data_IF_179563098978
#
_entry.id   IF_179563098978
#
_cell.length_a   1.000
_cell.length_b   1.000
_cell.length_c   1.000
_cell.angle_alpha   90.00
_cell.angle_beta   90.00
_cell.angle_gamma   90.00
#
_symmetry.space_group_name_H-M   'P 1'
#
loop_
_entity.id
_entity.type
_entity.pdbx_description
1 polymer ?
#
# COMPACT_ATOMS: atom_id res chain seq x y z
N UNK A 1 -6.05 -2.50 16.77
CA UNK A 1 -6.84 -1.60 15.69
C UNK A 1 -6.48 -1.43 14.39
N UNK A 2 -7.16 -0.98 13.73
CA UNK A 2 -7.32 -1.36 12.28
C UNK A 2 -6.44 -0.12 11.53
N UNK A 3 -5.45 0.06 10.60
CA UNK A 3 -5.28 1.33 9.72
C UNK A 3 -5.32 1.02 8.52
N UNK A 4 -5.03 1.63 7.30
CA UNK A 4 -4.90 2.18 6.52
C UNK A 4 -3.67 1.18 5.37
N UNK A 5 -3.77 -0.03 4.69
CA UNK A 5 -2.64 -0.44 3.51
C UNK A 5 -1.71 0.91 3.14
N UNK A 6 -1.75 2.60 3.22
CA UNK A 6 -0.46 3.08 3.35
C UNK A 6 0.30 3.29 4.77
N UNK A 7 -0.26 2.70 5.52
CA UNK A 7 0.53 2.41 6.89
C UNK A 7 1.11 1.44 7.26
N UNK A 8 0.91 0.26 6.83
CA UNK A 8 0.96 -1.30 6.71
C UNK A 8 1.82 -1.28 6.93
N UNK A 9 2.74 -2.21 7.65
CA UNK A 9 4.20 -2.71 7.28
C UNK A 9 4.20 -3.92 6.25
N UNK A 10 2.99 -4.88 6.07
CA UNK A 10 2.66 -5.56 5.15
C UNK A 10 2.82 -5.16 3.63
N UNK A 11 2.39 -4.13 3.53
CA UNK A 11 2.77 -3.08 2.02
C UNK A 11 3.72 -2.54 1.45
N UNK A 12 3.97 -3.09 0.46
CA UNK A 12 4.87 -2.67 -0.47
C UNK A 12 4.60 -2.17 -1.77
N UNK A 13 5.75 -1.73 -2.42
CA UNK A 13 5.49 -1.23 -3.76
C UNK A 13 6.13 -2.51 -5.08
N UNK A 14 6.40 -3.45 -4.43
CA UNK A 14 6.91 -4.78 -5.09
C UNK A 14 6.12 -6.10 -4.96
N UNK A 15 5.73 -6.96 -5.26
CA UNK A 15 5.58 -8.34 -4.48
C UNK A 15 6.43 -9.66 -4.93
N UNK A 16 6.36 -10.47 -4.04
CA UNK A 16 7.34 -11.97 -4.63
C UNK A 16 6.28 -13.08 -5.13
N UNK A 17 6.62 -13.69 -6.06
CA UNK A 17 5.65 -14.91 -7.31
C UNK A 17 6.02 -15.93 -6.44
N UNK A 18 5.08 -16.78 -6.95
CA UNK A 18 5.41 -18.10 -6.45
C UNK A 18 6.44 -18.86 -6.42
N UNK A 19 7.51 -18.47 -6.64
CA UNK A 19 8.80 -18.75 -7.40
C UNK A 19 9.59 -18.30 -6.46
N UNK A 20 9.27 -17.06 -5.74
CA UNK A 20 10.01 -16.40 -4.45
C UNK A 20 10.63 -14.92 -5.26
N UNK A 21 10.71 -15.15 -6.73
CA UNK A 21 11.21 -14.17 -7.43
C UNK A 21 10.20 -12.28 -7.29
N UNK A 22 11.25 -11.59 -6.80
CA UNK A 22 10.44 -10.23 -6.94
C UNK A 22 10.14 -9.49 -8.03
N UNK A 23 9.28 -9.29 -8.10
CA UNK A 23 8.22 -8.04 -9.53
C UNK A 23 8.18 -7.08 -8.86
N UNK A 24 8.69 -6.02 -9.67
CA UNK A 24 8.74 -4.45 -9.29
C UNK A 24 7.89 -4.01 -10.76
N UNK A 25 6.75 -3.36 -10.64
CA UNK A 25 5.70 -3.18 -11.35
C UNK A 25 6.54 -1.51 -11.69
N UNK A 26 6.23 -1.47 -12.98
CA UNK A 26 6.15 0.48 -13.68
C UNK A 26 5.73 1.06 -12.70
N UNK A 27 6.78 2.46 -12.20
CA UNK A 27 5.93 3.60 -11.87
C UNK A 27 4.59 3.68 -11.75
N UNK A 28 4.59 3.84 -13.19
CA UNK A 28 3.22 4.46 -13.24
C UNK A 28 2.35 3.68 -13.40
N UNK A 29 2.11 2.57 -13.08
CA UNK A 29 1.21 1.15 -13.03
C UNK A 29 0.58 1.58 -11.36
N UNK A 30 1.14 2.39 -10.54
CA UNK A 30 0.82 2.80 -9.20
C UNK A 30 -0.22 4.12 -9.13
N UNK A 31 -0.21 4.67 -10.18
CA UNK A 31 -1.35 5.70 -10.78
C UNK A 31 -2.50 5.15 -10.15
N UNK A 32 -3.24 4.06 -9.82
CA UNK A 32 -4.35 3.92 -9.37
C UNK A 32 -4.80 4.09 -8.01
N UNK A 33 -3.45 3.84 -7.46
CA UNK A 33 -3.70 4.25 -6.02
C UNK A 33 -3.74 2.75 -5.51
N UNK A 34 -3.49 1.59 -5.81
CA UNK A 34 -2.97 0.17 -5.09
C UNK A 34 -1.68 0.03 -4.54
N UNK A 35 -1.42 -0.83 -3.78
CA UNK A 35 0.02 -1.02 -3.07
C UNK A 35 -0.58 -2.28 -3.24
N UNK A 36 1.04 -3.40 -2.75
CA UNK A 36 0.68 -4.89 -2.81
C UNK A 36 1.10 -5.19 -1.24
N UNK A 37 0.01 -6.16 -1.06
CA UNK A 37 0.38 -6.49 0.57
C UNK A 37 1.16 -8.27 0.45
N UNK A 38 2.21 -7.92 1.26
CA UNK A 38 3.28 -8.99 1.09
C UNK A 38 2.53 -10.01 2.23
N UNK A 39 1.66 -10.20 3.35
CA UNK A 39 1.28 -10.94 4.00
C UNK A 39 0.99 -12.29 3.46
N UNK A 40 1.25 -13.07 4.07
CA UNK A 40 1.50 -14.36 3.43
C UNK A 40 0.13 -15.27 3.76
N UNK A 41 -1.00 -14.88 4.13
CA UNK A 41 -2.45 -15.19 4.10
C UNK A 41 -2.78 -14.33 2.33
N UNK A 42 -2.14 -13.69 2.16
CA UNK A 42 -2.92 -13.01 0.21
C UNK A 42 -1.73 -13.79 -0.70
N UNK A 43 -2.50 -13.58 -2.02
CA UNK A 43 -2.41 -14.59 -3.05
C UNK A 43 -1.01 -13.59 -3.45
N UNK A 44 0.12 -14.15 -4.28
CA UNK A 44 1.18 -13.44 -5.42
C UNK A 44 0.74 -12.46 -5.91
N UNK A 45 1.11 -10.77 -5.68
CA UNK A 45 0.22 -9.37 -6.29
C UNK A 45 -1.11 -9.60 -6.35
N UNK A 46 -1.48 -9.83 -4.93
CA UNK A 46 -3.17 -9.11 -4.50
C UNK A 46 -2.51 -7.68 -4.02
N UNK A 47 -3.19 -6.61 -4.28
CA UNK A 47 -2.99 -5.37 -4.22
C UNK A 47 -4.39 -4.53 -3.79
N UNK A 48 -4.45 -3.64 -3.01
CA UNK A 48 -5.43 -2.67 -2.69
C UNK A 48 -4.77 -1.46 -2.33
N UNK A 49 -6.54 -0.48 -2.22
CA UNK A 49 -6.12 1.06 -2.62
C UNK A 49 -5.31 1.08 -1.28
N UNK A 50 -4.59 2.29 -1.29
CA UNK A 50 -3.84 2.61 -0.15
C UNK A 50 -4.81 3.21 1.19
N UNK A 51 -5.93 3.34 0.64
CA UNK A 51 -6.82 3.83 1.87
C UNK A 51 -7.82 2.44 2.17
N UNK A 52 -7.40 1.49 1.58
CA UNK A 52 -8.17 0.36 2.30
C UNK A 52 -8.09 0.15 3.72
N UNK A 53 -8.81 0.16 4.33
CA UNK A 53 -8.93 0.32 6.21
C UNK A 53 -9.62 -1.02 6.91
N UNK A 54 -9.77 -1.88 6.00
CA UNK A 54 -10.52 -3.30 6.62
C UNK A 54 -9.77 -4.38 7.40
N UNK A 55 -8.33 -4.17 6.68
CA UNK A 55 -7.74 -5.03 6.86
C UNK A 55 -7.55 -5.97 8.74
N UNK A 56 -7.87 -6.98 9.15
CA UNK A 56 -7.73 -7.54 10.37
C UNK A 56 -6.40 -7.65 10.55
N UNK A 57 -5.14 -7.97 9.55
CA UNK A 57 -3.74 -7.87 9.50
C UNK A 57 -2.91 -7.07 10.03
N UNK A 58 -3.45 -5.84 9.80
CA UNK A 58 -2.79 -4.59 10.08
C UNK A 58 -1.32 -4.66 11.06
N UNK A 59 -0.13 -3.98 10.57
CA UNK A 59 0.34 -3.91 11.57
C UNK A 59 1.27 -2.49 11.13
N UNK A 60 1.31 -1.44 12.01
CA UNK A 60 1.98 -0.06 11.55
C UNK A 60 3.16 -0.04 11.29
N UNK A 61 3.44 0.47 10.18
CA UNK A 61 4.88 0.64 9.46
C UNK A 61 5.63 1.86 9.90
N UNK A 62 6.94 1.98 10.09
CA UNK A 62 7.85 2.58 10.58
C UNK A 62 7.29 4.03 9.96
N UNK A 63 7.62 4.77 10.51
CA UNK A 63 7.50 6.33 10.41
C UNK A 63 7.99 7.02 9.20
N UNK A 64 9.34 6.39 8.89
CA UNK A 64 9.92 6.65 7.62
C UNK A 64 9.43 5.89 6.41
N UNK A 65 8.77 4.51 6.59
CA UNK A 65 8.70 4.63 5.31
C UNK A 65 6.83 4.75 4.97
N UNK A 66 6.25 5.23 6.62
CA UNK A 66 4.92 6.10 5.46
C UNK A 66 5.40 7.33 5.10
N UNK A 67 6.19 8.02 5.30
CA UNK A 67 6.61 9.15 4.58
C UNK A 67 7.33 9.22 3.19
N UNK A 68 7.98 8.05 3.08
CA UNK A 68 8.01 7.41 1.61
C UNK A 68 7.20 7.17 0.61
N UNK A 69 6.38 6.53 1.46
CA UNK A 69 5.09 5.80 0.77
C UNK A 69 4.40 7.44 0.58
N UNK A 70 4.07 8.64 1.30
CA UNK A 70 3.25 9.52 0.68
C UNK A 70 3.89 10.17 -0.11
N UNK A 71 4.64 10.27 -0.04
CA UNK A 71 5.69 11.11 -1.50
C UNK A 71 6.15 10.43 -2.26
N UNK A 72 5.84 9.47 -2.12
CA UNK A 72 5.78 8.46 -3.63
C UNK A 72 4.39 8.68 -4.61
N UNK A 73 3.75 8.42 -3.02
CA UNK A 73 1.72 8.39 -4.11
C UNK A 73 1.90 10.06 -4.32
N UNK A 74 2.16 10.72 -3.59
CA UNK A 74 1.39 12.12 -3.95
C UNK A 74 1.89 12.88 -5.23
N UNK A 75 2.70 11.95 -6.23
CA UNK A 75 2.94 12.39 -7.59
C UNK A 75 1.75 12.10 -8.19
N UNK A 76 0.83 11.15 -7.75
CA UNK A 76 -0.09 11.24 -9.08
C UNK A 76 -1.22 11.33 -8.53
N UNK A 77 -2.51 12.02 -9.66
CA UNK A 77 -3.22 12.85 -9.43
C UNK A 77 -4.61 12.34 -8.71
N UNK A 78 -4.38 11.05 -8.30
CA UNK A 78 -5.58 9.99 -7.32
C UNK A 78 -5.28 10.66 -6.39
N UNK A 79 -4.14 10.62 -6.25
CA UNK A 79 -3.65 11.00 -4.56
C UNK A 79 -4.45 11.51 -3.53
N UNK A 80 -5.16 12.77 -4.07
CA UNK A 80 -5.70 13.87 -3.54
C UNK A 80 -6.60 13.14 -2.60
N UNK A 81 -7.82 12.26 -3.44
CA UNK A 81 -8.81 11.79 -3.39
C UNK A 81 -8.35 10.69 -1.90
N UNK A 82 -7.92 9.74 -2.09
CA UNK A 82 -7.42 8.83 -1.45
C UNK A 82 -6.44 9.24 0.05
N UNK A 83 -6.24 10.53 0.01
CA UNK A 83 -5.62 11.50 1.11
C UNK A 83 -7.17 11.83 1.98
N UNK A 84 -7.56 12.22 1.32
CA UNK A 84 -9.09 12.51 1.94
C UNK A 84 -9.69 11.81 2.72
N UNK A 85 -9.77 10.61 1.85
CA UNK A 85 -10.25 9.13 2.53
C UNK A 85 -9.59 8.79 3.91
N UNK A 86 -8.19 8.83 3.62
CA UNK A 86 -7.15 8.54 5.05
C UNK A 86 -7.71 9.39 5.89
N UNK A 87 -7.76 10.82 5.95
CA UNK A 87 -8.06 11.73 6.65
C UNK A 87 -9.35 11.76 7.96
N UNK A 88 -10.12 10.99 6.76
CA UNK A 88 -11.79 10.75 7.18
C UNK A 88 -11.46 9.51 8.30
N UNK A 89 -11.12 8.61 8.20
CA UNK A 89 -10.54 7.32 9.12
C UNK A 89 -9.72 7.47 10.45
N UNK A 90 -9.41 8.87 10.81
CA UNK A 90 -9.09 9.33 12.47
C UNK A 90 -9.60 8.65 13.05
#
# INVERSE_FOLDING_TARGET
>A
MTGCCLYCAHAASYWIDTQGKKRVPPVKSFGDMNIYCLHESRAPGECYPISFARCTRFKRAQDDQIQRRRAFFSQFDRYRIHAELIAQRR
#
